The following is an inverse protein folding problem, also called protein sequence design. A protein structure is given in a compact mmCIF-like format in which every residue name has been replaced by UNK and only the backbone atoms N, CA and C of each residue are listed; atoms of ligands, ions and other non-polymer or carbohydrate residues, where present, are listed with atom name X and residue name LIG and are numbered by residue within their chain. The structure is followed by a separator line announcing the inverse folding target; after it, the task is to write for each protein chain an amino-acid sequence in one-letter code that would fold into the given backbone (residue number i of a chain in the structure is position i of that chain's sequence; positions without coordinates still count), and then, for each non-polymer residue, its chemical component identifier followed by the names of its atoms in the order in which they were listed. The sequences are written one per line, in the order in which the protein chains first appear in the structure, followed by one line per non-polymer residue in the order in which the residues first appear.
data_IF_418173825078
#
_entry.id   IF_418173825078
#
_cell.length_a   1.000
_cell.length_b   1.000
_cell.length_c   1.000
_cell.angle_alpha   90.00
_cell.angle_beta   90.00
_cell.angle_gamma   90.00
#
_symmetry.space_group_name_H-M   'P 1'
#
loop_
_entity.id
_entity.type
_entity.pdbx_description
1 polymer ?
#
# COMPACT_ATOMS: atom_id res chain seq x y z
N UNK A 1 6.20 -4.59 17.10
CA UNK A 1 7.30 -6.14 16.88
C UNK A 1 6.32 -6.91 15.93
N UNK A 2 7.20 -7.90 15.54
CA UNK A 2 6.57 -8.94 14.60
C UNK A 2 5.40 -9.81 14.54
N UNK A 3 4.56 -9.56 13.56
CA UNK A 3 3.53 -11.08 13.26
C UNK A 3 4.04 -11.47 11.63
N UNK A 4 4.14 -12.75 12.02
CA UNK A 4 4.29 -13.37 10.77
C UNK A 4 3.09 -14.45 10.60
N UNK A 5 2.94 -14.10 8.89
CA UNK A 5 1.83 -15.09 8.62
C UNK A 5 2.34 -15.61 7.36
N UNK A 6 1.54 -16.11 6.51
CA UNK A 6 1.93 -17.07 5.22
C UNK A 6 1.96 -15.77 4.43
N UNK A 7 3.49 -15.92 4.15
CA UNK A 7 4.75 -15.49 2.85
C UNK A 7 4.26 -13.86 3.13
N UNK A 8 4.10 -13.70 4.40
CA UNK A 8 3.95 -11.83 4.48
C UNK A 8 4.30 -11.89 6.13
N UNK A 9 4.87 -10.85 6.63
CA UNK A 9 5.08 -9.96 8.25
C UNK A 9 4.10 -8.35 8.40
N UNK A 10 4.01 -8.61 9.17
CA UNK A 10 3.07 -7.30 9.75
C UNK A 10 4.31 -6.86 10.84
N UNK A 11 4.31 -5.41 11.23
CA UNK A 11 5.53 -4.92 12.09
C UNK A 11 4.29 -4.02 12.55
N UNK A 12 3.66 -4.35 13.78
CA UNK A 12 2.90 -3.14 14.16
C UNK A 12 3.25 -1.83 15.14
N UNK A 13 3.07 -0.58 15.36
CA UNK A 13 3.73 0.34 15.91
C UNK A 13 2.34 0.33 16.73
N UNK A 14 2.91 0.04 18.08
CA UNK A 14 1.46 0.30 19.29
C UNK A 14 0.92 2.05 19.56
N UNK A 15 2.50 2.77 19.43
CA UNK A 15 1.28 4.31 19.43
C UNK A 15 0.45 4.12 18.31
N UNK A 16 0.59 4.29 17.28
CA UNK A 16 -0.76 4.26 16.15
C UNK A 16 -1.47 3.41 16.32
N UNK A 17 -1.57 2.05 16.84
CA UNK A 17 -2.69 1.21 16.75
C UNK A 17 -2.50 0.63 15.20
N UNK A 18 -1.59 0.36 14.47
CA UNK A 18 -1.58 0.37 12.81
C UNK A 18 -0.22 -0.13 12.94
N UNK A 19 0.24 -0.78 11.52
CA UNK A 19 1.20 -1.61 11.33
C UNK A 19 2.36 -0.04 10.96
N UNK A 20 3.36 -0.31 11.12
CA UNK A 20 4.46 0.33 10.89
C UNK A 20 5.21 0.04 9.09
N UNK A 21 4.71 -1.00 9.12
CA UNK A 21 5.06 -1.65 7.83
C UNK A 21 4.71 -3.26 7.66
N UNK A 22 4.41 -3.34 6.18
CA UNK A 22 4.16 -4.84 6.04
C UNK A 22 5.52 -5.60 5.10
N UNK A 23 5.84 -6.45 5.16
CA UNK A 23 6.45 -7.42 3.87
C UNK A 23 6.17 -8.01 3.64
N UNK A 24 6.33 -8.06 2.22
CA UNK A 24 5.54 -9.78 1.66
C UNK A 24 6.30 -9.72 0.41
N UNK A 25 6.42 -11.29 0.44
CA UNK A 25 7.18 -11.79 -0.97
C UNK A 25 6.20 -11.96 -1.84
N UNK A 26 6.46 -12.00 -3.24
CA UNK A 26 5.44 -12.38 -4.55
C UNK A 26 6.28 -13.46 -5.39
N UNK A 27 5.92 -14.87 -4.96
CA UNK A 27 6.36 -15.39 -6.18
C UNK A 27 5.33 -15.94 -7.38
N UNK A 28 5.71 -15.40 -8.53
CA UNK A 28 4.94 -15.42 -9.67
C UNK A 28 5.12 -16.78 -10.41
N UNK A 29 6.11 -17.97 -10.04
CA UNK A 29 6.64 -19.25 -10.41
C UNK A 29 5.00 -19.98 -10.03
N UNK A 30 4.85 -20.25 -8.54
CA UNK A 30 4.14 -20.50 -7.65
C UNK A 30 2.85 -19.77 -7.54
N UNK A 31 2.47 -18.80 -8.08
CA UNK A 31 1.39 -18.12 -7.74
C UNK A 31 -0.21 -18.70 -8.12
N UNK A 32 -0.63 -18.74 -7.28
CA UNK A 32 -2.32 -19.23 -7.29
C UNK A 32 -3.72 -18.29 -7.06
N UNK A 33 -4.34 -18.26 -8.33
CA UNK A 33 -5.42 -17.43 -8.06
C UNK A 33 -6.86 -18.39 -6.60
N UNK A 34 -6.81 -17.41 -6.35
CA UNK A 34 -7.76 -17.74 -5.16
C UNK A 34 -9.08 -17.21 -5.54
N UNK A 35 -9.95 -17.98 -5.82
CA UNK A 35 -11.45 -17.24 -6.49
C UNK A 35 -12.26 -16.62 -4.97
N UNK A 36 -12.75 -15.42 -5.41
CA UNK A 36 -13.66 -14.86 -4.92
C UNK A 36 -14.43 -15.83 -4.22
N UNK A 37 -15.35 -16.88 -4.76
CA UNK A 37 -15.96 -17.56 -4.10
C UNK A 37 -15.55 -18.92 -3.41
N UNK A 38 -14.88 -19.15 -3.55
CA UNK A 38 -14.07 -20.81 -2.54
C UNK A 38 -13.13 -19.91 -1.35
N UNK A 39 -12.76 -18.33 -1.28
CA UNK A 39 -12.42 -17.65 -0.39
C UNK A 39 -12.97 -16.93 0.61
N UNK A 40 -12.94 -16.61 1.21
CA UNK A 40 -14.04 -15.66 2.48
C UNK A 40 -14.31 -14.69 1.10
N UNK A 41 -15.56 -14.05 0.75
CA UNK A 41 -16.14 -13.32 0.41
C UNK A 41 -15.28 -11.92 0.30
N UNK A 42 -15.28 -11.17 -0.08
CA UNK A 42 -14.67 -9.64 0.03
C UNK A 42 -15.91 -8.77 0.56
N UNK A 43 -16.01 -8.83 1.69
CA UNK A 43 -16.61 -7.38 2.73
C UNK A 43 -16.91 -7.90 4.04
N UNK A 44 -17.09 -9.27 4.12
CA UNK A 44 -17.85 -9.84 5.18
C UNK A 44 -17.19 -10.01 6.72
N UNK A 45 -15.73 -11.10 6.63
CA UNK A 45 -15.39 -10.71 7.38
C UNK A 45 -14.14 -10.75 7.51
N UNK A 46 -13.30 -9.90 8.58
CA UNK A 46 -12.22 -9.25 9.20
C UNK A 46 -11.83 -10.20 10.49
N UNK A 47 -10.68 -10.31 10.89
CA UNK A 47 -10.18 -11.23 11.82
C UNK A 47 -8.95 -10.47 12.76
N UNK A 48 -9.48 -10.37 14.16
CA UNK A 48 -8.72 -10.47 14.98
C UNK A 48 -7.73 -10.98 15.29
N UNK A 49 -6.67 -10.77 15.40
CA UNK A 49 -5.24 -11.40 15.68
C UNK A 49 -4.97 -11.95 17.36
N UNK A 50 -5.42 -13.04 17.86
CA UNK A 50 -5.42 -13.06 19.02
C UNK A 50 -4.22 -13.39 19.90
N UNK A 51 -2.94 -13.33 18.82
CA UNK A 51 -1.62 -13.55 19.40
C UNK A 51 -1.14 -12.39 20.49
N UNK A 52 -1.98 -10.87 20.52
CA UNK A 52 -1.86 -9.51 21.20
C UNK A 52 -2.92 -8.87 21.43
N UNK A 53 -2.61 -8.45 22.38
CA UNK A 53 -3.82 -7.39 23.24
C UNK A 53 -4.89 -7.05 21.96
N UNK A 54 -5.93 -6.46 22.08
CA UNK A 54 -6.90 -6.12 20.94
C UNK A 54 -6.80 -4.68 20.64
N UNK A 55 -6.31 -4.03 22.42
CA UNK A 55 -5.84 -2.75 22.09
C UNK A 55 -4.82 -2.31 21.39
N UNK A 56 -4.04 -3.00 20.94
CA UNK A 56 -2.55 -2.98 19.91
C UNK A 56 -3.27 -2.82 18.29
N UNK A 57 -4.06 -2.92 18.29
CA UNK A 57 -4.65 -2.28 17.06
C UNK A 57 -6.04 -1.79 16.93
N UNK A 58 -6.29 -0.80 16.09
CA UNK A 58 -7.97 -0.61 15.23
C UNK A 58 -8.92 -1.77 14.75
N UNK A 59 -10.06 -2.00 14.94
CA UNK A 59 -10.70 -2.88 14.69
C UNK A 59 -12.27 -2.44 14.04
N UNK A 60 -12.65 -3.67 13.67
CA UNK A 60 -14.33 -3.20 13.33
C UNK A 60 -14.86 -2.08 14.10
N UNK A 61 -15.11 -2.17 15.21
CA UNK A 61 -15.23 -0.34 16.35
C UNK A 61 -15.20 0.48 15.65
N UNK A 62 -13.91 0.97 15.36
CA UNK A 62 -13.41 2.45 14.67
C UNK A 62 -14.26 2.31 13.14
N UNK A 63 -13.37 0.95 12.41
CA UNK A 63 -14.09 0.95 11.20
C UNK A 63 -16.14 1.25 10.47
N UNK A 64 -16.42 0.77 11.73
CA UNK A 64 -17.92 0.89 11.84
C UNK A 64 -18.82 2.09 12.14
N UNK A 65 -17.80 2.97 12.69
CA UNK A 65 -18.37 4.47 13.46
C UNK A 65 -17.76 5.79 12.57
N UNK A 66 -16.48 5.08 12.17
CA UNK A 66 -16.05 6.04 10.77
C UNK A 66 -16.18 5.62 9.37
N UNK A 67 -17.11 4.55 8.89
CA UNK A 67 -17.38 4.09 7.62
C UNK A 67 -18.16 5.00 6.56
N UNK A 68 -18.28 6.51 6.77
CA UNK A 68 -18.19 7.36 6.66
C UNK A 68 -17.15 8.23 5.61
N UNK A 69 -16.33 7.89 6.36
CA UNK A 69 -15.00 8.48 5.55
C UNK A 69 -14.27 7.10 4.89
N UNK A 70 -13.54 6.17 5.53
CA UNK A 70 -12.75 5.01 5.77
C UNK A 70 -13.14 3.80 5.56
N UNK A 71 -12.69 3.14 4.79
CA UNK A 71 -12.65 1.68 4.15
C UNK A 71 -11.17 1.10 5.34
N UNK A 72 -11.60 -0.32 5.02
CA UNK A 72 -10.83 -0.94 5.84
C UNK A 72 -9.93 -1.44 4.59
N UNK A 73 -8.72 -0.63 4.56
CA UNK A 73 -7.93 -0.61 3.59
C UNK A 73 -6.30 -1.69 4.15
N UNK A 74 -6.67 -2.15 3.01
CA UNK A 74 -5.13 -3.56 2.57
C UNK A 74 -4.01 -3.14 2.82
N UNK A 75 -3.03 -2.80 3.48
CA UNK A 75 -1.54 -2.92 3.61
C UNK A 75 -1.31 -4.22 2.42
N UNK A 76 -1.04 -5.60 3.02
CA UNK A 76 -0.71 -6.63 1.84
C UNK A 76 -2.15 -6.95 1.33
N UNK A 77 -2.00 -6.47 0.12
CA UNK A 77 -3.34 -7.09 -0.46
C UNK A 77 -3.48 -8.49 -0.75
N UNK A 78 -4.60 -9.03 -0.78
CA UNK A 78 -5.15 -10.07 -0.63
C UNK A 78 -4.37 -11.56 -1.49
N UNK A 79 -4.03 -10.97 -2.63
CA UNK A 79 -3.45 -11.93 -3.92
C UNK A 79 -1.86 -11.73 -3.56
N UNK A 80 -1.36 -10.65 -3.33
CA UNK A 80 0.57 -10.84 -3.43
C UNK A 80 0.73 -12.24 -2.46
N UNK A 81 0.48 -12.41 -1.89
CA UNK A 81 0.95 -13.77 -0.68
C UNK A 81 0.87 -15.02 -1.63
N UNK A 82 -0.46 -15.05 -2.47
CA UNK A 82 -0.92 -16.34 -2.48
C UNK A 82 -0.37 -17.22 -3.51
N UNK A 83 0.77 -17.64 -3.33
CA UNK A 83 1.60 -18.23 -3.92
C UNK A 83 2.15 -19.86 -2.75
N UNK A 84 2.69 -20.94 -3.42
CA UNK A 84 2.87 -21.96 -3.04
C UNK A 84 2.05 -23.21 -3.12
N UNK A 85 1.58 -24.15 -2.47
CA UNK A 85 0.76 -24.88 -2.42
C UNK A 85 -0.79 -24.24 -2.31
N UNK A 86 -1.65 -24.92 -2.69
CA UNK A 86 -3.22 -24.63 -2.47
C UNK A 86 -3.57 -24.15 -1.27
N UNK A 87 -3.36 -24.63 0.01
CA UNK A 87 -3.55 -24.24 1.33
C UNK A 87 -2.33 -23.60 1.47
N UNK A 88 -1.52 -23.25 1.67
CA UNK A 88 -0.82 -21.97 1.38
C UNK A 88 -1.11 -20.52 1.01
N UNK A 89 -1.98 -20.47 -0.30
CA UNK A 89 -2.48 -19.72 -0.92
C UNK A 89 -3.49 -19.40 -0.10
N UNK A 90 -4.44 -20.41 0.06
CA UNK A 90 -5.63 -20.08 0.53
C UNK A 90 -5.67 -19.32 2.01
N UNK A 91 -4.43 -19.87 2.76
CA UNK A 91 -3.96 -19.75 3.98
C UNK A 91 -3.76 -18.13 4.29
N UNK A 92 -2.72 -17.54 3.31
CA UNK A 92 -2.07 -16.51 3.10
C UNK A 92 -3.18 -15.47 2.38
N UNK A 93 -4.17 -15.38 1.99
CA UNK A 93 -5.32 -14.89 1.36
C UNK A 93 -6.13 -14.62 2.57
N UNK A 94 -6.40 -15.51 3.49
CA UNK A 94 -6.92 -15.60 4.83
C UNK A 94 -6.20 -14.57 5.63
N UNK A 95 -5.19 -14.94 5.62
CA UNK A 95 -4.14 -13.78 6.79
C UNK A 95 -4.39 -12.76 6.25
N UNK A 96 -4.63 -12.11 4.84
CA UNK A 96 -4.62 -10.47 5.21
C UNK A 96 -5.64 -9.95 5.46
N UNK A 97 -6.69 -11.07 5.89
CA UNK A 97 -8.09 -10.14 6.72
C UNK A 97 -7.95 -9.91 7.89
N UNK A 98 -7.12 -10.05 8.21
CA UNK A 98 -6.63 -9.51 9.87
C UNK A 98 -6.62 -8.00 10.07
N UNK A 99 -7.02 -7.31 10.98
CA UNK A 99 -6.84 -6.31 11.10
C UNK A 99 -5.29 -5.93 11.50
N UNK A 100 -4.55 -6.36 12.10
CA UNK A 100 -3.08 -5.46 11.94
C UNK A 100 -2.84 -5.34 10.77
N UNK A 101 -3.34 -6.09 9.55
CA UNK A 101 -3.02 -5.61 8.00
C UNK A 101 -3.66 -4.45 7.37
N UNK A 102 -4.50 -4.25 8.88
CA UNK A 102 -5.52 -2.73 7.97
C UNK A 102 -5.01 -1.45 8.44
N UNK A 103 -5.47 -0.35 7.54
CA UNK A 103 -5.28 0.90 8.17
C UNK A 103 -6.22 1.72 7.59
N UNK A 104 -6.85 2.81 8.12
CA UNK A 104 -7.49 3.67 7.64
C UNK A 104 -7.32 4.02 6.20
N UNK A 105 -8.29 3.92 5.25
CA UNK A 105 -8.11 4.08 3.99
C UNK A 105 -8.96 5.11 3.57
N UNK A 106 -9.12 6.80 3.05
CA UNK A 106 -10.31 7.02 2.75
C UNK A 106 -11.04 6.63 1.18
N UNK A 107 -12.59 6.26 1.64
CA UNK A 107 -12.98 5.59 0.39
C UNK A 107 -12.59 5.82 -0.67
N UNK A 108 -12.14 6.95 -1.34
CA UNK A 108 -12.33 7.21 -2.64
C UNK A 108 -10.64 6.62 -2.77
N UNK A 109 -10.01 7.06 -1.99
CA UNK A 109 -8.75 6.71 -2.00
C UNK A 109 -8.30 4.85 -2.28
N UNK A 110 -8.78 4.28 -1.60
CA UNK A 110 -9.23 2.80 -1.50
C UNK A 110 -9.95 2.38 -2.83
N UNK A 111 -11.02 3.01 -2.96
CA UNK A 111 -11.75 2.22 -4.04
C UNK A 111 -11.43 2.71 -5.84
N UNK A 112 -10.64 3.82 -5.98
CA UNK A 112 -9.78 4.21 -7.16
C UNK A 112 -8.77 3.15 -7.17
N UNK A 113 -9.34 2.23 -7.67
CA UNK A 113 -8.74 1.00 -7.85
C UNK A 113 -7.74 0.54 -8.84
N UNK A 114 -7.22 1.40 -9.61
CA UNK A 114 -6.18 1.45 -10.74
C UNK A 114 -5.13 1.79 -9.97
N UNK A 115 -5.16 2.99 -8.87
CA UNK A 115 -3.49 2.69 -8.59
C UNK A 115 -2.45 1.85 -8.51
N UNK A 116 -3.15 0.90 -8.40
CA UNK A 116 -1.87 -0.48 -7.36
C UNK A 116 -2.04 -1.43 -8.56
N UNK A 117 -3.11 -1.87 -9.47
CA UNK A 117 -3.19 -2.59 -10.48
C UNK A 117 -1.64 -1.86 -11.43
N UNK A 118 -1.63 -0.47 -11.25
CA UNK A 118 -0.97 0.11 -12.38
C UNK A 118 0.72 -0.09 -11.85
N UNK A 119 1.14 -0.81 -10.55
CA UNK A 119 2.61 -1.25 -10.45
C UNK A 119 2.49 -2.18 -10.34
N UNK A 120 2.03 -3.31 -10.11
CA UNK A 120 1.98 -4.53 -10.68
C UNK A 120 2.36 -4.46 -12.14
N UNK A 121 1.59 -3.68 -12.97
CA UNK A 121 1.59 -3.36 -14.64
C UNK A 121 3.15 -2.70 -14.73
N UNK A 122 3.49 -1.83 -14.08
CA UNK A 122 4.66 -1.20 -13.82
C UNK A 122 6.02 -2.59 -13.84
N UNK A 123 5.88 -2.90 -12.78
CA UNK A 123 6.62 -3.69 -12.37
C UNK A 123 6.87 -4.45 -13.57
N UNK A 124 5.87 -5.55 -13.98
CA UNK A 124 6.01 -6.41 -15.05
C UNK A 124 6.56 -5.75 -16.12
N UNK A 125 6.09 -4.52 -17.03
CA UNK A 125 6.17 -3.69 -18.04
C UNK A 125 8.20 -3.16 -17.91
N UNK A 126 8.54 -3.18 -17.31
CA UNK A 126 9.77 -2.58 -17.24
C UNK A 126 10.98 -3.14 -16.28
N UNK A 127 10.41 -3.97 -15.22
CA UNK A 127 11.22 -4.94 -14.48
C UNK A 127 11.43 -6.13 -14.90
N UNK A 128 10.58 -6.98 -15.08
CA UNK A 128 10.66 -8.19 -15.37
C UNK A 128 10.25 -9.19 -16.47
N UNK A 129 10.81 -9.77 -17.02
CA UNK A 129 10.60 -10.68 -18.42
C UNK A 129 8.89 -10.43 -18.89
N UNK A 130 8.94 -10.51 -20.38
CA UNK A 130 7.43 -10.85 -20.72
C UNK A 130 6.54 -11.84 -19.94
N UNK A 131 7.62 -12.99 -19.14
CA UNK A 131 6.93 -14.05 -18.88
C UNK A 131 6.42 -14.29 -17.69
N UNK A 132 5.23 -13.85 -17.17
CA UNK A 132 4.43 -14.01 -15.50
C UNK A 132 5.33 -15.02 -14.88
N UNK A 133 5.45 -15.69 -15.45
CA UNK A 133 6.13 -17.04 -14.26
C UNK A 133 7.41 -16.83 -13.82
N UNK A 134 8.23 -16.03 -14.21
CA UNK A 134 9.55 -15.33 -13.26
C UNK A 134 9.62 -14.27 -12.53
N UNK A 135 8.65 -13.65 -12.06
CA UNK A 135 8.28 -12.57 -11.26
C UNK A 135 8.78 -12.82 -9.73
N UNK A 136 9.92 -12.42 -9.21
CA UNK A 136 9.92 -12.74 -7.92
C UNK A 136 10.09 -11.00 -7.24
N UNK A 137 9.73 -11.06 -6.21
CA UNK A 137 9.71 -9.68 -5.70
C UNK A 137 9.42 -9.56 -4.53
N UNK A 138 9.71 -8.62 -3.75
CA UNK A 138 9.47 -8.14 -1.63
C UNK A 138 9.24 -6.79 -2.10
N UNK A 139 7.75 -6.57 -1.42
CA UNK A 139 6.77 -5.25 -1.43
C UNK A 139 7.15 -4.88 0.16
N UNK A 140 7.89 -4.51 0.44
CA UNK A 140 7.57 -3.15 1.93
C UNK A 140 6.45 -2.40 1.46
N UNK A 141 5.68 -2.07 2.11
CA UNK A 141 4.79 -0.89 2.52
C UNK A 141 3.93 -0.45 3.73
N UNK A 142 3.41 1.10 3.97
CA UNK A 142 2.78 1.32 5.07
C UNK A 142 2.28 2.53 5.08
N UNK A 143 1.90 3.13 5.84
CA UNK A 143 1.04 4.15 6.58
C UNK A 143 2.78 5.35 6.50
N UNK A 144 2.58 6.33 6.27
CA UNK A 144 3.08 8.15 6.34
C UNK A 144 2.13 9.06 7.11
N UNK A 145 3.08 9.94 8.46
CA UNK A 145 2.15 10.35 9.02
C UNK A 145 2.49 11.79 8.71
N UNK A 146 4.15 11.88 8.48
CA UNK A 146 5.04 13.04 8.16
C UNK A 146 4.53 13.59 6.30
N UNK A 147 4.38 15.13 6.49
CA UNK A 147 4.38 15.25 4.99
C UNK A 147 5.69 15.78 4.20
N UNK A 148 6.41 16.64 3.19
CA UNK A 148 7.53 16.34 3.00
C UNK A 148 8.31 17.53 3.34
N UNK A 149 8.09 18.17 4.26
CA UNK A 149 8.36 19.05 4.81
C UNK A 149 9.24 18.27 6.61
N UNK A 150 7.99 17.12 6.85
CA UNK A 150 9.14 16.77 7.99
C UNK A 150 7.77 16.62 9.00
N UNK A 151 6.41 17.61 8.40
CA UNK A 151 5.44 18.13 9.49
C UNK A 151 4.26 16.95 9.52
N UNK A 152 4.05 16.63 10.74
CA UNK A 152 2.78 15.91 10.91
C UNK A 152 1.83 16.38 10.80
N UNK A 153 0.82 16.62 9.57
CA UNK A 153 -0.18 17.15 9.61
C UNK A 153 -1.24 16.11 9.87
N UNK A 154 -1.50 14.78 10.58
CA UNK A 154 -2.23 14.09 10.61
C UNK A 154 -3.73 14.57 11.53
N UNK A 155 -5.00 14.51 10.68
CA UNK A 155 -6.60 14.31 11.48
C UNK A 155 -5.91 13.13 12.60
N UNK A 156 -7.14 13.26 13.62
CA UNK A 156 -7.39 12.56 14.68
C UNK A 156 -8.75 11.93 14.33
N UNK A 157 -9.49 10.88 14.12
CA UNK A 157 -10.39 10.22 13.97
C UNK A 157 -10.94 9.59 15.81
N UNK A 158 -11.13 10.29 16.71
CA UNK A 158 -11.37 9.88 17.88
C UNK A 158 -9.84 9.82 18.75
N UNK A 159 -9.22 8.57 18.92
CA UNK A 159 -8.12 8.19 19.52
C UNK A 159 -7.36 7.93 18.67
N UNK A 160 -7.63 7.42 17.40
CA UNK A 160 -6.69 6.97 15.87
C UNK A 160 -6.38 8.35 15.15
N UNK A 161 -5.00 8.51 15.48
CA UNK A 161 -4.10 9.25 14.04
C UNK A 161 -4.04 9.17 12.80
N UNK A 162 -4.78 9.57 11.68
CA UNK A 162 -4.92 8.77 10.57
C UNK A 162 -3.60 9.48 9.65
N UNK A 163 -2.87 8.52 9.15
CA UNK A 163 -1.95 8.53 7.45
C UNK A 163 -2.49 9.45 6.83
N UNK A 164 -0.85 10.32 6.26
CA UNK A 164 -2.11 11.04 5.17
C UNK A 164 -1.25 10.87 4.14
N UNK A 165 -0.77 9.73 4.50
CA UNK A 165 -0.03 8.90 2.65
C UNK A 165 -0.04 7.56 3.10
N UNK A 166 0.49 6.50 1.71
CA UNK A 166 1.10 5.21 2.29
C UNK A 166 2.01 5.16 1.33
N UNK A 167 2.89 4.24 1.02
CA UNK A 167 4.25 4.15 1.17
C UNK A 167 3.87 2.53 0.41
N UNK A 168 4.94 1.91 -1.15
CA UNK A 168 5.49 0.99 -1.38
C UNK A 168 6.68 1.19 -1.73
N UNK A 169 7.85 -0.16 -1.55
CA UNK A 169 9.20 0.17 -1.97
C UNK A 169 9.69 -1.55 -2.77
N UNK A 170 9.16 -1.64 -3.99
CA UNK A 170 9.09 -2.73 -4.37
C UNK A 170 10.82 -3.00 -4.76
N UNK A 171 11.10 -4.20 -4.25
CA UNK A 171 12.33 -4.87 -4.89
C UNK A 171 12.56 -5.82 -5.62
N UNK A 172 13.19 -6.40 -6.20
CA UNK A 172 13.10 -7.44 -7.59
C UNK A 172 14.88 -7.26 -8.10
N UNK A 173 14.96 -8.40 -8.51
CA UNK A 173 16.32 -8.65 -9.41
C UNK A 173 15.87 -8.72 -11.01
N UNK A 174 16.81 -8.00 -11.52
CA UNK A 174 16.19 -7.85 -12.89
C UNK A 174 17.13 -9.40 -13.42
N UNK A 175 17.21 -9.36 -14.83
CA UNK A 175 17.20 -10.65 -15.35
C UNK A 175 18.96 -10.62 -15.54
N UNK A 176 19.66 -9.86 -15.52
CA UNK A 176 20.92 -9.54 -15.80
C UNK A 176 21.61 -9.86 -13.99
N UNK A 177 20.68 -9.82 -13.40
CA UNK A 177 20.96 -10.42 -11.96
C UNK A 177 21.10 -8.94 -11.07
N UNK A 178 21.17 -8.61 -11.08
CA UNK A 178 21.08 -6.80 -10.19
C UNK A 178 19.86 -6.47 -9.87
N UNK A 179 20.25 -6.34 -8.42
CA UNK A 179 19.28 -5.88 -7.67
C UNK A 179 18.34 -4.56 -8.03
N UNK A 180 17.08 -4.39 -7.51
CA UNK A 180 16.26 -2.63 -8.45
C UNK A 180 15.74 -2.88 -7.56
N UNK A 181 15.60 -1.45 -6.91
CA UNK A 181 14.04 -1.02 -6.28
C UNK A 181 13.43 0.43 -6.50
N UNK A 182 12.03 0.53 -6.19
CA UNK A 182 10.86 1.66 -6.46
C UNK A 182 10.67 1.62 -5.38
N UNK A 183 10.69 2.99 -5.39
CA UNK A 183 9.62 3.33 -3.98
C UNK A 183 8.88 4.54 -4.61
N UNK A 184 7.10 4.29 -4.04
CA UNK A 184 6.13 4.77 -4.97
C UNK A 184 5.36 5.12 -3.26
N UNK A 185 4.92 6.16 -3.36
CA UNK A 185 3.65 7.40 -2.38
C UNK A 185 2.77 8.05 -3.08
N UNK A 186 1.75 7.59 -2.40
CA UNK A 186 0.41 7.81 -2.35
C UNK A 186 -0.77 8.64 -1.21
N UNK A 187 -0.78 9.92 -1.41
CA UNK A 187 -1.01 10.52 -0.26
C UNK A 187 -3.18 10.97 -0.52
N UNK A 188 -3.43 10.70 0.87
CA UNK A 188 -5.12 10.60 0.78
C UNK A 188 -5.30 11.77 1.55
N UNK A 189 -4.40 13.22 2.06
CA UNK A 189 -4.25 14.23 2.84
C UNK A 189 -5.77 15.02 2.28
N UNK A 190 -5.63 14.89 1.53
CA UNK A 190 -6.48 16.05 0.64
C UNK A 190 -7.65 15.38 0.61
N UNK A 191 -8.46 14.54 1.05
CA UNK A 191 -9.07 13.47 0.80
C UNK A 191 -10.09 13.13 2.47
N UNK A 192 -9.26 13.13 3.42
CA UNK A 192 -9.79 13.46 4.13
C UNK A 192 -11.24 14.01 4.82
N UNK A 193 -10.38 15.14 4.27
CA UNK A 193 -12.13 15.70 4.63
C UNK A 193 -13.75 15.13 3.52
N UNK A 194 -13.44 14.59 2.64
CA UNK A 194 -14.41 13.89 2.01
C UNK A 194 -15.44 12.74 2.58
N UNK A 195 -16.67 13.08 2.66
CA UNK A 195 -17.55 12.23 3.65
C UNK A 195 -18.49 11.38 2.12
N UNK A 196 -18.61 9.81 2.52
CA UNK A 196 -19.29 9.33 1.29
C UNK A 196 -21.03 10.21 1.61
N UNK A 197 -21.57 10.51 0.46
CA UNK A 197 -22.58 10.87 0.09
C UNK A 197 -23.92 9.77 0.00
N UNK A 198 -24.78 9.92 0.35
CA UNK A 198 -25.78 8.59 0.21
C UNK A 198 -26.17 8.86 -1.62
N UNK A 199 -25.60 7.57 -2.10
CA UNK A 199 -25.86 7.19 -3.74
C UNK A 199 -24.70 7.94 -4.14
N UNK A 200 -23.39 8.33 -4.21
CA UNK A 200 -22.23 8.94 -5.09
C UNK A 200 -22.12 7.34 -5.96
N UNK A 201 -22.48 6.87 -7.25
CA UNK A 201 -21.78 6.48 -8.08
C UNK A 201 -20.20 6.58 -7.79
N UNK A 202 -19.47 5.11 -8.16
CA UNK A 202 -18.38 5.35 -8.16
C UNK A 202 -17.58 6.32 -10.06
N UNK A 203 -16.96 7.48 -9.85
CA UNK A 203 -16.84 8.41 -10.36
C UNK A 203 -15.99 7.31 -11.60
N UNK A 204 -16.43 7.89 -13.07
CA UNK A 204 -15.98 6.97 -14.27
C UNK A 204 -14.64 6.70 -14.48
N UNK A 205 -14.05 5.83 -14.20
CA UNK A 205 -12.73 5.49 -15.00
C UNK A 205 -11.99 5.47 -16.28
N UNK A 206 -12.37 7.14 -16.10
CA UNK A 206 -11.85 7.70 -17.62
C UNK A 206 -10.21 8.32 -17.67
N UNK A 207 -9.59 8.62 -16.49
CA UNK A 207 -8.25 9.19 -16.44
C UNK A 207 -7.22 8.16 -16.63
N UNK A 208 -6.38 8.14 -17.13
CA UNK A 208 -4.96 7.25 -17.22
C UNK A 208 -4.16 7.53 -16.27
N UNK A 209 -3.67 6.88 -15.19
CA UNK A 209 -3.14 7.37 -14.13
C UNK A 209 -2.01 6.66 -14.97
N UNK A 210 -0.31 7.54 -14.40
CA UNK A 210 0.25 6.99 -14.62
C UNK A 210 1.62 6.65 -13.34
N UNK A 211 1.60 5.98 -13.32
CA UNK A 211 2.84 5.44 -12.01
C UNK A 211 4.33 6.19 -11.84
N UNK A 212 4.54 6.67 -12.96
CA UNK A 212 5.53 7.43 -12.37
C UNK A 212 5.40 8.67 -11.88
N UNK A 213 4.09 9.63 -11.56
CA UNK A 213 3.73 10.30 -10.58
C UNK A 213 3.71 9.60 -9.15
N UNK A 214 3.89 9.02 -8.80
CA UNK A 214 3.88 8.03 -7.27
C UNK A 214 5.14 7.95 -7.24
N UNK A 215 6.49 7.64 -7.98
CA UNK A 215 7.51 8.01 -7.65
C UNK A 215 8.41 8.79 -7.19
N UNK A 216 8.84 8.12 -6.03
CA UNK A 216 9.89 8.66 -4.96
C UNK A 216 10.78 8.63 -4.84
N UNK A 217 11.87 9.50 -4.02
CA UNK A 217 13.71 8.14 -4.44
C UNK A 217 13.51 8.09 -2.64
N UNK A 218 14.51 6.62 -2.56
CA UNK A 218 13.88 5.83 -1.54
C UNK A 218 14.55 6.95 -0.30
N UNK A 219 15.58 7.76 -0.44
CA UNK A 219 15.52 8.54 0.53
C UNK A 219 14.57 9.27 0.85
N UNK A 220 14.05 9.84 0.17
CA UNK A 220 12.69 10.78 0.58
C UNK A 220 11.65 10.01 1.61
N UNK A 221 11.42 8.44 0.66
CA UNK A 221 10.53 7.64 1.53
C UNK A 221 11.11 7.77 2.86
N UNK A 222 12.15 7.33 2.63
CA UNK A 222 13.38 6.92 3.97
C UNK A 222 13.30 8.47 5.38
N UNK A 223 12.81 9.77 4.40
CA UNK A 223 12.89 10.78 5.72
C UNK A 223 11.44 10.64 6.06
N UNK A 224 10.37 10.37 5.43
CA UNK A 224 9.27 10.78 5.42
C UNK A 224 8.47 9.40 6.00
N UNK A 225 9.07 8.39 6.68
CA UNK A 225 8.86 7.16 7.00
C UNK A 225 9.82 7.03 8.47
N UNK A 226 10.59 7.94 8.75
CA UNK A 226 11.77 7.51 9.22
C UNK A 226 12.16 6.43 10.34
N UNK A 227 12.01 5.22 8.65
CA UNK A 227 12.51 4.02 8.57
C UNK A 227 13.87 4.03 8.36
N UNK A 228 15.19 3.47 8.61
CA UNK A 228 16.33 2.76 7.92
C UNK A 228 16.11 2.30 6.99
N UNK A 229 16.05 2.76 5.68
CA UNK A 229 15.77 2.58 4.34
C UNK A 229 17.38 2.44 3.38
N UNK A 230 18.44 2.34 4.10
CA UNK A 230 19.58 2.52 3.74
C UNK A 230 20.19 1.99 2.92
N UNK A 231 20.01 0.64 3.27
CA UNK A 231 20.19 -0.41 2.35
C UNK A 231 19.90 -0.59 0.87
N UNK A 232 18.24 -0.10 0.62
CA UNK A 232 17.94 0.17 -0.66
C UNK A 232 18.24 1.24 -1.69
N UNK A 233 19.04 2.57 -0.88
CA UNK A 233 19.61 3.72 -2.30
C UNK A 233 20.07 3.13 -3.05
N UNK A 234 20.82 1.97 -3.01
CA UNK A 234 21.88 1.90 -3.82
C UNK A 234 21.61 1.14 -5.36
N UNK A 235 20.05 0.64 -4.63
CA UNK A 235 19.23 -0.39 -5.89
C UNK A 235 17.93 0.46 -6.52
N UNK A 236 18.09 1.83 -6.06
CA UNK A 236 17.11 2.89 -6.41
C UNK A 236 16.98 3.16 -7.80
N UNK A 237 15.87 2.97 -8.46
CA UNK A 237 15.73 3.00 -10.26
C UNK A 237 15.22 4.72 -10.59
N UNK A 238 15.19 5.54 -9.00
CA UNK A 238 14.37 7.07 -8.99
C UNK A 238 16.17 7.96 -8.83
N UNK A 239 17.02 7.92 -9.26
CA UNK A 239 17.97 9.01 -9.63
C UNK A 239 19.58 8.14 -10.17
N UNK A 240 19.88 8.61 -11.35
CA UNK A 240 20.63 10.28 -11.52
C UNK A 240 21.18 10.74 -12.73
N UNK A 241 20.14 10.39 -13.76
CA UNK A 241 19.81 11.00 -15.25
C UNK A 241 18.16 11.67 -15.39
N UNK A 242 18.35 13.13 -15.46
CA UNK A 242 16.75 13.65 -15.74
C UNK A 242 15.69 13.55 -14.78
N UNK A 243 15.73 14.55 -13.70
CA UNK A 243 14.72 15.31 -12.85
C UNK A 243 15.11 16.33 -12.57
N UNK A 244 14.59 17.29 -13.37
CA UNK A 244 14.93 18.57 -12.84
C UNK A 244 14.75 18.70 -11.43
N UNK A 245 15.55 19.43 -10.64
CA UNK A 245 15.06 20.02 -8.92
C UNK A 245 14.21 19.49 -8.23
N UNK A 246 14.61 18.79 -7.36
CA UNK A 246 14.17 18.11 -6.28
C UNK A 246 13.82 19.18 -5.21
N UNK A 247 13.01 19.56 -5.34
CA UNK A 247 12.71 20.78 -3.87
C UNK A 247 11.52 21.80 -4.92
N UNK A 248 11.49 21.90 -6.40
CA UNK A 248 10.45 23.04 -6.67
C UNK A 248 8.97 22.09 -7.62
N UNK A 249 9.28 20.70 -7.64
CA UNK A 249 8.04 19.89 -8.34
C UNK A 249 7.24 18.85 -7.09
N UNK A 250 7.58 18.72 -6.15
CA UNK A 250 7.02 18.21 -4.91
C UNK A 250 5.74 19.31 -4.80
N UNK A 251 5.31 19.99 -5.77
CA UNK A 251 3.93 20.21 -5.79
C UNK A 251 3.07 19.02 -6.07
N UNK A 252 2.55 18.18 -5.32
CA UNK A 252 1.57 17.19 -5.18
C UNK A 252 0.91 17.18 -6.43
N UNK A 253 0.36 16.15 -6.64
CA UNK A 253 -0.94 16.06 -7.65
C UNK A 253 -2.01 16.11 -6.80
N UNK A 254 -2.53 17.28 -6.51
CA UNK A 254 -3.57 17.94 -5.86
C UNK A 254 -5.24 17.10 -6.38
N UNK A 255 -5.13 15.87 -5.83
CA UNK A 255 -6.37 14.67 -6.13
C UNK A 255 -7.74 15.72 -5.63
N UNK A 256 -8.39 16.57 -6.13
CA UNK A 256 -9.93 17.16 -5.88
C UNK A 256 -10.67 16.69 -6.79
N UNK A 257 -10.34 16.46 -7.97
CA UNK A 257 -11.00 15.59 -8.89
C UNK A 257 -10.66 14.79 -10.21
N UNK A 258 -11.31 14.07 -10.64
CA UNK A 258 -10.66 13.46 -11.94
C UNK A 258 -9.88 14.00 -12.65
N UNK A 259 -10.23 15.15 -13.19
CA UNK A 259 -9.41 16.22 -13.81
C UNK A 259 -8.15 16.78 -13.26
N UNK A 260 -7.76 16.20 -12.43
CA UNK A 260 -6.22 16.75 -11.58
C UNK A 260 -5.72 15.78 -12.24
N UNK A 261 -6.05 15.05 -12.74
CA UNK A 261 -5.39 13.43 -13.24
C UNK A 261 -5.29 13.59 -15.02
N UNK A 262 -4.78 15.19 -14.97
CA UNK A 262 -4.69 15.18 -16.75
C UNK A 262 -3.50 16.10 -16.53
N UNK A 263 -2.76 15.30 -18.15
CA UNK A 263 -1.48 15.71 -18.69
C UNK A 263 -0.31 16.81 -18.38
#
# INVERSE_FOLDING_TARGET
GELKYQNFSVFLDSNHRLALLTATNIDGESYRSVDRKSGVAEGETWYIDRRIDRDAFIDQDFYSAWSHIFDRGHLTRRNDPTWGSKKEAERANADTFHFTNCSPQQWRFNQTIEFWQGIERYVLEKGVSDQPGEIRVTVLQGPVYLDAAGHDTSIFADDVQIPNAFWKLVLWRSPDGKSKAVALLADQDLLLDEFREGGSSMPDDEAEISVEEFRVAVSDLEFRTGLDLSAFRNFDTFSAAVAPGVGERARRLRLRNWSDLKL
#
